data_IF_147324359394
#
_entry.id   IF_147324359394
#
_cell.length_a   1.000
_cell.length_b   1.000
_cell.length_c   1.000
_cell.angle_alpha   90.00
_cell.angle_beta   90.00
_cell.angle_gamma   90.00
#
_symmetry.space_group_name_H-M   'P 1'
#
loop_
_entity.id
_entity.type
_entity.pdbx_description
1 polymer ?
#
# COMPACT_ATOMS: atom_id res chain seq x y z
N UNK A 1 39.95 6.57 0.52
CA UNK A 1 39.42 5.51 0.83
C UNK A 1 38.21 5.65 1.45
N UNK A 2 37.48 5.67 0.55
CA UNK A 2 36.08 5.71 0.37
C UNK A 2 35.27 4.90 -1.37
N UNK A 3 35.44 3.68 -1.01
CA UNK A 3 34.87 3.39 -2.38
C UNK A 3 33.89 1.81 -1.64
N UNK A 4 34.38 1.15 -0.48
CA UNK A 4 33.48 -0.09 -1.03
C UNK A 4 32.40 0.23 0.13
N UNK A 5 32.35 1.30 0.95
CA UNK A 5 31.09 1.38 1.54
C UNK A 5 29.83 1.71 0.73
N UNK A 6 29.98 2.91 0.05
CA UNK A 6 29.05 3.32 -1.19
C UNK A 6 29.35 1.99 -2.13
N UNK A 7 29.93 1.17 -2.26
CA UNK A 7 29.55 -0.10 -3.12
C UNK A 7 28.35 -0.98 -2.45
N UNK A 8 29.18 -1.12 -1.21
CA UNK A 8 27.92 -1.79 -0.35
C UNK A 8 26.48 -1.88 -0.20
N UNK A 9 26.63 -0.27 0.06
CA UNK A 9 25.30 0.39 0.27
C UNK A 9 24.26 0.03 -1.57
N UNK A 10 25.22 0.32 -2.11
CA UNK A 10 24.64 0.60 -3.45
C UNK A 10 24.61 -1.35 -4.06
N UNK A 11 25.12 -2.22 -3.47
CA UNK A 11 24.60 -3.60 -3.89
C UNK A 11 23.51 -4.03 -3.27
N UNK A 12 23.49 -4.06 -1.98
CA UNK A 12 22.37 -3.96 -0.77
C UNK A 12 20.95 -3.40 -1.78
N UNK A 13 20.83 -2.03 -1.53
CA UNK A 13 19.89 -1.43 -2.31
C UNK A 13 19.43 -1.76 -3.28
N UNK A 14 20.33 -2.30 -4.56
CA UNK A 14 19.96 -3.15 -5.78
C UNK A 14 19.21 -4.48 -5.54
N UNK A 15 20.02 -5.33 -3.74
CA UNK A 15 19.15 -6.93 -4.04
C UNK A 15 18.20 -6.27 -3.01
N UNK A 16 17.51 -5.57 -2.37
CA UNK A 16 16.21 -5.30 -1.68
C UNK A 16 15.53 -4.74 -2.80
N UNK A 17 15.81 -4.41 -3.94
CA UNK A 17 14.88 -3.30 -4.90
C UNK A 17 14.91 -4.47 -6.17
N UNK A 18 15.28 -5.25 -6.40
CA UNK A 18 14.66 -6.70 -7.03
C UNK A 18 14.38 -7.82 -6.72
N UNK A 19 13.95 -7.71 -5.07
CA UNK A 19 13.11 -8.40 -3.70
C UNK A 19 12.09 -7.71 -4.01
N UNK A 20 11.62 -6.48 -3.79
CA UNK A 20 10.76 -5.55 -3.87
C UNK A 20 9.93 -5.95 -5.00
N UNK A 21 10.87 -5.70 -6.69
CA UNK A 21 10.12 -6.12 -7.70
C UNK A 21 9.68 -7.35 -8.13
N UNK A 22 10.28 -8.24 -7.31
CA UNK A 22 9.65 -9.93 -7.25
C UNK A 22 8.47 -9.81 -6.74
N UNK A 23 8.66 -9.47 -5.51
CA UNK A 23 7.40 -9.41 -4.65
C UNK A 23 5.50 -8.58 -5.33
N UNK A 24 6.09 -7.27 -5.97
CA UNK A 24 5.39 -6.41 -6.64
C UNK A 24 5.05 -7.11 -7.92
N UNK A 25 5.34 -7.87 -8.64
CA UNK A 25 4.98 -8.56 -10.08
C UNK A 25 4.56 -9.74 -9.82
N UNK A 26 4.30 -10.15 -8.58
CA UNK A 26 4.06 -11.76 -8.39
C UNK A 26 2.39 -11.74 -7.67
N UNK A 27 2.04 -9.71 -7.57
CA UNK A 27 0.38 -9.01 -6.86
C UNK A 27 -0.45 -8.93 -8.46
N UNK A 28 -1.57 -10.06 -7.92
CA UNK A 28 -2.52 -9.93 -9.37
C UNK A 28 -3.88 -9.98 -8.31
N UNK A 29 -4.63 -9.23 -8.01
CA UNK A 29 -6.01 -8.99 -7.66
C UNK A 29 -6.51 -7.40 -7.88
N UNK A 30 -7.67 -7.30 -8.51
CA UNK A 30 -8.51 -5.94 -8.75
C UNK A 30 -8.35 -4.70 -7.46
N UNK A 31 -7.90 -5.32 -6.18
CA UNK A 31 -7.99 -4.23 -5.32
C UNK A 31 -6.59 -3.34 -5.42
N UNK A 32 -5.40 -4.16 -5.93
CA UNK A 32 -4.17 -3.51 -5.75
C UNK A 32 -3.82 -3.38 -7.24
N UNK A 33 -3.32 -1.77 -7.23
CA UNK A 33 -2.64 -1.26 -8.26
C UNK A 33 -1.59 -2.38 -8.47
N UNK A 34 -1.52 -2.30 -10.36
CA UNK A 34 -0.54 -3.67 -10.62
C UNK A 34 1.00 -2.47 -10.77
N UNK A 35 1.93 -3.36 -11.05
CA UNK A 35 3.20 -2.91 -11.82
C UNK A 35 3.43 -2.92 -12.53
N UNK A 36 3.49 -2.43 -13.60
CA UNK A 36 3.97 -1.68 -14.97
C UNK A 36 5.01 -1.95 -15.51
N UNK A 37 5.84 -1.29 -14.97
CA UNK A 37 7.34 -1.60 -15.23
C UNK A 37 8.43 -1.13 -14.18
N UNK A 38 9.55 -1.74 -14.10
CA UNK A 38 10.67 -1.22 -13.32
C UNK A 38 11.98 -0.75 -14.65
N UNK A 39 12.41 0.90 -13.65
CA UNK A 39 13.61 1.10 -14.28
C UNK A 39 14.74 1.20 -13.34
N UNK A 40 15.95 0.49 -13.92
CA UNK A 40 17.08 0.63 -13.34
C UNK A 40 18.16 1.70 -13.10
N UNK A 41 17.54 2.78 -13.90
CA UNK A 41 18.82 4.10 -13.77
C UNK A 41 17.36 5.22 -13.90
N UNK A 42 16.94 5.69 -12.98
CA UNK A 42 16.94 5.77 -11.71
C UNK A 42 16.20 3.84 -11.21
N UNK A 43 16.86 3.20 -9.80
CA UNK A 43 15.51 2.33 -9.73
C UNK A 43 14.57 3.03 -9.09
N UNK A 44 13.70 2.64 -9.84
CA UNK A 44 12.25 3.12 -9.59
C UNK A 44 11.38 2.13 -9.98
N UNK A 45 9.86 2.10 -9.58
CA UNK A 45 8.42 1.26 -10.28
C UNK A 45 7.43 2.18 -10.54
N UNK A 46 7.29 1.98 -12.15
CA UNK A 46 6.50 2.31 -12.34
C UNK A 46 4.86 1.35 -12.41
N UNK A 47 4.05 2.48 -11.56
CA UNK A 47 2.93 1.69 -11.20
C UNK A 47 1.45 2.19 -12.11
N UNK A 48 0.30 1.26 -11.90
CA UNK A 48 -1.04 2.30 -12.87
C UNK A 48 -1.40 3.37 -12.18
N UNK A 49 -1.67 4.48 -13.03
CA UNK A 49 -2.16 5.40 -12.37
C UNK A 49 -3.89 5.81 -12.62
N UNK A 50 -4.15 5.80 -11.17
CA UNK A 50 -5.22 6.17 -11.00
C UNK A 50 -6.04 6.75 -11.44
N UNK A 51 -7.44 6.96 -11.90
CA UNK A 51 -7.73 8.58 -12.81
C UNK A 51 -8.37 9.42 -12.06
N UNK A 52 -8.71 9.21 -10.81
CA UNK A 52 -9.40 10.60 -9.44
C UNK A 52 -8.39 10.46 -8.61
N UNK A 53 -7.08 9.67 -8.50
CA UNK A 53 -5.97 9.90 -7.30
C UNK A 53 -6.05 8.94 -6.16
N UNK A 54 -5.58 9.98 -5.12
CA UNK A 54 -5.86 9.34 -4.42
C UNK A 54 -7.63 9.81 -3.21
N UNK A 55 -7.52 8.45 -2.24
CA UNK A 55 -9.05 8.76 -1.85
C UNK A 55 -9.01 9.88 -0.80
N UNK A 56 -7.92 10.49 -0.15
CA UNK A 56 -7.55 11.72 0.56
C UNK A 56 -8.34 13.01 -0.61
N UNK A 57 -7.50 13.06 -1.30
CA UNK A 57 -8.13 14.26 -2.38
C UNK A 57 -9.56 14.24 -3.03
N UNK A 58 -10.13 13.22 -3.07
CA UNK A 58 -11.55 13.07 -3.32
C UNK A 58 -12.54 13.08 -2.10
N UNK A 59 -12.07 12.84 -0.69
CA UNK A 59 -12.69 13.04 0.29
C UNK A 59 -12.53 14.59 0.90
N UNK A 60 -11.34 15.08 0.56
CA UNK A 60 -11.56 16.41 0.71
C UNK A 60 -12.31 18.09 0.04
N UNK A 61 -12.34 16.83 -1.12
CA UNK A 61 -12.99 17.81 -1.96
C UNK A 61 -14.39 17.83 -2.35
N UNK A 62 -15.32 16.64 -1.93
CA UNK A 62 -16.63 16.62 -1.74
C UNK A 62 -16.51 16.56 -0.38
N UNK A 63 -16.48 17.21 0.78
CA UNK A 63 -16.18 17.83 2.02
C UNK A 63 -16.98 19.04 2.17
N UNK A 64 -15.99 20.04 0.92
CA UNK A 64 -16.62 21.17 0.40
C UNK A 64 -17.74 21.44 0.11
N UNK A 65 -18.61 20.34 -0.28
CA UNK A 65 -19.94 20.98 -1.05
C UNK A 65 -21.35 20.71 -0.12
N UNK A 66 -20.97 19.07 0.62
CA UNK A 66 -22.41 18.74 1.43
C UNK A 66 -22.10 17.64 2.58
N UNK A 67 -22.93 17.71 3.69
CA UNK A 67 -23.14 15.88 4.34
C UNK A 67 -21.98 15.57 4.85
N UNK A 68 -22.69 14.81 6.06
CA UNK A 68 -21.99 13.85 6.79
C UNK A 68 -21.47 12.62 6.32
N UNK A 69 -21.60 12.53 4.67
CA UNK A 69 -20.90 11.33 4.09
C UNK A 69 -20.66 11.51 2.73
N UNK A 70 -18.96 12.00 2.29
CA UNK A 70 -18.72 12.38 1.17
C UNK A 70 -18.79 11.49 -0.05
N UNK A 71 -18.99 10.29 -0.03
CA UNK A 71 -19.31 9.05 -0.94
C UNK A 71 -20.56 8.91 -1.02
N UNK A 72 -21.44 8.67 -0.35
CA UNK A 72 -22.88 8.21 0.28
C UNK A 72 -22.30 6.65 0.68
N UNK A 73 -23.61 6.41 1.43
CA UNK A 73 -23.66 5.36 2.27
C UNK A 73 -23.07 3.93 1.48
N UNK A 74 -23.50 3.70 0.00
CA UNK A 74 -23.27 2.45 -1.19
C UNK A 74 -21.74 2.69 -1.45
N UNK A 75 -21.46 3.02 -1.70
CA UNK A 75 -19.93 3.88 -2.11
C UNK A 75 -18.74 3.43 -1.25
N UNK A 76 -19.25 3.83 0.27
CA UNK A 76 -18.72 3.26 1.19
C UNK A 76 -18.38 2.25 1.15
N UNK A 77 -19.53 1.70 1.73
CA UNK A 77 -19.36 0.02 1.89
C UNK A 77 -18.80 -0.32 1.17
N UNK A 78 -18.83 -0.28 -0.50
CA UNK A 78 -17.97 -1.00 -1.63
C UNK A 78 -16.70 -0.41 -1.11
N UNK A 79 -16.27 0.59 -0.96
CA UNK A 79 -14.24 0.56 -0.83
C UNK A 79 -14.27 0.03 0.39
N UNK A 80 -14.86 0.17 1.52
CA UNK A 80 -14.21 -0.65 2.94
C UNK A 80 -13.92 -2.08 2.58
N UNK A 81 -15.55 -2.59 1.45
CA UNK A 81 -15.00 -4.00 1.51
C UNK A 81 -13.74 -4.39 0.74
N UNK A 82 -13.85 -3.72 -0.71
CA UNK A 82 -12.40 -3.85 -1.81
C UNK A 82 -11.12 -3.35 -1.13
N UNK A 83 -11.18 -2.47 0.03
CA UNK A 83 -9.77 -2.40 1.12
C UNK A 83 -9.52 -3.21 1.95
N UNK A 84 -10.33 -4.24 2.48
CA UNK A 84 -10.38 -5.44 3.26
C UNK A 84 -10.02 -6.58 2.14
N UNK A 85 -10.72 -6.91 0.85
CA UNK A 85 -10.39 -7.49 0.02
C UNK A 85 -8.81 -7.59 -0.77
N UNK A 86 -8.73 -6.48 -0.62
CA UNK A 86 -6.96 -5.98 -0.97
C UNK A 86 -6.15 -6.67 0.23
N UNK A 87 -6.59 -6.16 1.40
CA UNK A 87 -5.32 -6.41 2.50
C UNK A 87 -5.58 -8.13 2.79
N UNK A 88 -6.66 -8.92 2.70
CA UNK A 88 -6.88 -9.94 2.57
C UNK A 88 -5.76 -11.16 1.91
N UNK A 89 -5.95 -10.34 0.75
CA UNK A 89 -4.98 -10.91 -0.48
C UNK A 89 -3.52 -10.69 -0.52
N UNK A 90 -3.09 -9.34 -0.04
CA UNK A 90 -1.57 -9.81 0.81
C UNK A 90 -1.51 -10.38 2.07
N UNK A 91 -2.17 -10.83 2.81
CA UNK A 91 -2.15 -11.04 3.83
C UNK A 91 -1.65 -12.84 3.70
N UNK A 92 -2.74 -13.26 2.67
CA UNK A 92 -2.91 -14.95 2.14
C UNK A 92 -1.47 -15.31 1.13
N UNK A 93 -0.75 -14.17 1.04
CA UNK A 93 1.09 -14.01 0.05
C UNK A 93 1.47 -13.47 1.51
N UNK A 94 1.88 -13.58 2.71
CA UNK A 94 2.73 -13.31 4.02
C UNK A 94 3.01 -11.89 3.68
N UNK A 95 2.27 -10.92 3.19
CA UNK A 95 2.65 -9.66 3.01
C UNK A 95 1.71 -8.85 4.22
N UNK A 96 2.41 -7.47 4.89
CA UNK A 96 2.11 -6.72 6.10
C UNK A 96 2.00 -5.40 5.01
N UNK A 97 0.61 -4.70 5.05
CA UNK A 97 0.47 -3.15 3.92
C UNK A 97 1.27 -2.23 4.94
N UNK A 98 1.20 -2.72 6.06
CA UNK A 98 1.92 -1.52 7.62
C UNK A 98 1.68 -0.12 6.81
N UNK A 99 1.37 0.93 6.25
CA UNK A 99 0.94 2.26 5.68
C UNK A 99 -0.86 2.13 4.82
N UNK A 100 -1.94 1.46 6.23
CA UNK A 100 -2.94 1.67 5.34
C UNK A 100 -3.58 3.30 5.73
N UNK A 101 -3.65 4.09 4.59
CA UNK A 101 -4.23 5.22 5.18
C UNK A 101 -5.14 5.97 3.91
N UNK A 102 -6.15 6.83 3.93
CA UNK A 102 -6.76 7.28 2.23
C UNK A 102 -5.82 8.17 1.35
N UNK A 103 -4.26 8.27 1.78
CA UNK A 103 -3.38 9.18 0.48
C UNK A 103 -2.93 7.54 -0.08
N UNK A 104 -3.04 6.05 0.63
CA UNK A 104 -2.77 5.03 -0.07
C UNK A 104 -3.79 4.33 -0.77
N UNK A 105 -4.83 4.41 -0.58
CA UNK A 105 -5.87 4.17 -1.35
C UNK A 105 -6.18 5.00 -2.50
N UNK A 106 -6.06 4.62 -3.75
CA UNK A 106 -6.18 5.27 -4.96
C UNK A 106 -7.67 5.23 -5.70
N UNK A 107 -8.28 5.52 -6.25
CA UNK A 107 -9.57 6.10 -6.89
C UNK A 107 -9.28 5.48 -8.03
N UNK A 108 -10.19 4.56 -8.74
CA UNK A 108 -10.72 4.12 -10.03
C UNK A 108 -11.99 4.73 -10.59
N UNK A 109 -12.73 4.86 -9.88
CA UNK A 109 -14.47 4.97 -10.31
C UNK A 109 -15.16 5.36 -9.13
N UNK A 110 -15.93 6.49 -9.39
CA UNK A 110 -17.00 6.79 -7.88
C UNK A 110 -18.39 6.32 -8.13
N UNK A 111 -18.62 5.21 -9.46
CA UNK A 111 -19.92 4.73 -10.04
C UNK A 111 -20.23 3.17 -8.88
N UNK A 112 -21.02 3.77 -8.71
CA UNK A 112 -21.44 1.91 -7.34
C UNK A 112 -21.40 0.88 -8.23
N UNK A 113 -21.96 0.77 -10.12
CA UNK A 113 -21.77 -0.32 -10.59
C UNK A 113 -20.72 -0.60 -11.07
N UNK A 114 -19.49 0.17 -11.04
CA UNK A 114 -18.56 -0.44 -11.93
C UNK A 114 -17.66 -1.26 -10.90
N UNK A 115 -16.95 -2.39 -11.59
CA UNK A 115 -16.68 -3.38 -10.70
C UNK A 115 -15.48 -3.37 -9.49
N UNK A 116 -14.55 -2.15 -9.91
CA UNK A 116 -13.28 -1.69 -9.11
C UNK A 116 -13.53 0.54 -8.71
N UNK A 117 -14.02 0.02 -7.85
CA UNK A 117 -13.87 1.83 -7.16
C UNK A 117 -12.51 1.88 -6.62
N UNK A 118 -11.70 1.12 -5.42
CA UNK A 118 -10.74 1.66 -5.35
C UNK A 118 -9.48 0.37 -5.45
N UNK A 119 -8.38 0.60 -4.89
CA UNK A 119 -7.05 0.15 -5.14
C UNK A 119 -6.54 0.35 -4.18
N UNK A 120 -5.55 -0.31 -3.06
CA UNK A 120 -4.28 -0.45 -2.69
C UNK A 120 -3.15 0.09 -3.43
N UNK A 121 -2.48 1.00 -2.87
CA UNK A 121 -1.19 1.58 -3.63
C UNK A 121 0.13 1.85 -2.17
N UNK A 122 0.98 1.92 -2.67
CA UNK A 122 2.30 2.65 -1.78
C UNK A 122 2.51 1.24 -1.18
N UNK A 123 2.93 0.05 -1.75
CA UNK A 123 3.22 -0.98 -0.91
C UNK A 123 5.38 -1.40 -0.25
N UNK A 124 5.50 0.36 -0.57
CA UNK A 124 7.13 0.14 -0.75
C UNK A 124 7.75 0.39 0.75
N UNK A 125 6.42 0.14 1.86
CA UNK A 125 7.01 0.24 3.27
C UNK A 125 6.26 -1.69 3.55
N UNK A 126 5.60 -2.20 2.58
CA UNK A 126 5.11 -3.13 2.75
C UNK A 126 5.93 -4.78 2.90
N UNK A 127 6.25 -5.64 4.12
CA UNK A 127 6.78 -6.39 4.75
C UNK A 127 6.43 -7.78 4.44
N UNK A 128 7.17 -8.93 3.78
CA UNK A 128 7.27 -10.34 3.71
C UNK A 128 7.16 -10.54 5.67
N UNK A 129 5.80 -10.92 5.55
CA UNK A 129 5.91 -11.72 7.07
C UNK A 129 6.07 -12.87 7.26
N UNK A 130 7.73 -13.03 8.05
CA UNK A 130 7.98 -14.57 8.04
C UNK A 130 7.21 -15.28 9.19
N UNK A 131 7.57 -16.58 9.47
CA UNK A 131 6.57 -17.18 10.66
C UNK A 131 7.25 -16.47 11.71
N UNK A 132 7.82 -15.81 11.86
CA UNK A 132 8.61 -15.34 13.25
C UNK A 132 7.94 -13.85 13.30
N UNK A 133 7.13 -13.47 12.01
CA UNK A 133 6.76 -11.98 12.52
C UNK A 133 7.66 -11.01 11.58
N UNK A 134 7.28 -9.57 11.70
CA UNK A 134 8.27 -8.29 10.87
C UNK A 134 8.74 -7.48 12.34
N UNK A 135 9.55 -6.90 12.15
CA UNK A 135 10.32 -6.34 13.41
C UNK A 135 10.52 -4.65 12.99
N UNK A 136 10.16 -4.03 13.71
CA UNK A 136 10.72 -2.27 13.14
C UNK A 136 9.58 -1.54 13.66
N UNK A 137 9.78 -0.23 13.05
CA UNK A 137 8.64 0.91 14.00
C UNK A 137 8.27 1.40 12.15
N UNK A 138 7.25 0.86 11.45
CA UNK A 138 7.42 1.55 10.25
C UNK A 138 5.58 1.82 10.32
N UNK A 139 5.12 2.60 8.79
CA UNK A 139 3.62 3.03 9.09
C UNK A 139 3.69 4.76 9.71
N UNK A 140 2.70 5.11 9.00
CA UNK A 140 2.39 6.47 8.68
C UNK A 140 2.07 7.08 10.61
N UNK A 141 2.41 8.01 11.69
CA UNK A 141 2.30 8.57 12.88
C UNK A 141 0.59 8.81 12.90
N UNK A 142 -0.03 8.07 13.35
CA UNK A 142 -1.42 8.28 13.43
C UNK A 142 -2.29 7.03 13.63
N UNK A 143 -1.57 6.27 12.09
CA UNK A 143 -2.27 5.00 11.93
C UNK A 143 -1.66 4.14 12.24
N UNK A 144 -0.78 3.91 12.79
CA UNK A 144 -0.25 2.65 13.87
C UNK A 144 -0.77 2.09 14.73
N UNK A 145 -0.66 0.77 14.76
CA UNK A 145 -1.27 -0.29 15.89
C UNK A 145 -0.47 -0.24 17.14
N UNK A 146 -0.99 0.24 18.25
CA UNK A 146 -0.20 0.13 19.10
C UNK A 146 1.43 -0.58 19.82
N UNK A 147 1.13 -2.05 19.13
CA UNK A 147 2.13 -2.60 19.13
C UNK A 147 3.47 -2.70 18.16
N UNK A 148 2.91 -1.23 17.30
CA UNK A 148 4.14 -1.21 16.64
C UNK A 148 5.49 -0.45 17.71
N UNK A 149 4.60 0.57 18.24
CA UNK A 149 5.90 1.56 18.81
C UNK A 149 6.67 1.09 19.25
N UNK A 150 6.56 -0.15 20.40
CA UNK A 150 7.75 -0.75 21.55
C UNK A 150 8.76 -1.36 20.90
N UNK A 151 8.39 -1.44 19.01
CA UNK A 151 9.59 -2.17 18.57
C UNK A 151 9.82 -3.83 18.45
N UNK A 152 8.55 -4.36 19.52
CA UNK A 152 8.11 -5.52 18.93
C UNK A 152 8.05 -6.18 17.63
N UNK A 153 7.84 -7.95 18.11
CA UNK A 153 7.85 -8.25 16.31
C UNK A 153 5.91 -8.34 16.68
N UNK A 154 5.20 -8.02 15.08
CA UNK A 154 4.08 -8.41 15.03
C UNK A 154 3.92 -8.74 13.29
N UNK A 155 2.44 -9.27 13.22
CA UNK A 155 1.95 -9.91 12.04
C UNK A 155 1.44 -9.01 11.62
N UNK A 156 0.19 -9.71 10.58
CA UNK A 156 -0.79 -8.63 9.79
C UNK A 156 -1.69 -8.37 10.24
N UNK A 157 -1.62 -8.64 11.73
CA UNK A 157 -2.75 -7.99 12.41
C UNK A 157 -2.55 -6.58 12.51
N UNK A 158 -1.70 -5.71 12.36
CA UNK A 158 -1.65 -4.36 12.22
C UNK A 158 -2.48 -4.11 11.62
N UNK A 159 -2.85 -4.82 9.98
CA UNK A 159 -3.42 -3.76 8.86
C UNK A 159 -4.96 -3.76 9.36
N UNK A 160 -5.41 -4.79 10.50
CA UNK A 160 -6.76 -4.94 10.69
C UNK A 160 -7.45 -4.10 11.97
#
# INVERSE_FOLDING_TARGET
MMKHLQSMDACRSFSEFRQEASMLHSLQHPCIVPLVGISIHPLCFALQLAPLGSLNIVLEDRHKGSRYMPLGHMLTFKAAYQIAAGLAYLHRKNIIFCDLKSDNILVWSLEVCDPVNIKLSDYGISRQSFHEGALGVEGTPGYQAPEIRPGIVYDEKVDD
#
